data_IF_580314754244
#
_entry.id   IF_580314754244
#
_cell.length_a   1.000
_cell.length_b   1.000
_cell.length_c   1.000
_cell.angle_alpha   90.00
_cell.angle_beta   90.00
_cell.angle_gamma   90.00
#
_symmetry.space_group_name_H-M   'P 1'
#
loop_
_entity.id
_entity.type
_entity.pdbx_description
1 polymer ?
#
# COMPACT_ATOMS: atom_id res chain seq x y z
N UNK A 1 -13.80 -11.59 7.56
CA UNK A 1 -14.76 -9.36 7.35
C UNK A 1 -15.34 -9.65 8.40
N UNK A 2 -16.74 -10.32 9.10
CA UNK A 2 -17.38 -9.97 10.14
C UNK A 2 -16.58 -9.86 11.40
N UNK A 3 -15.59 -10.76 11.84
CA UNK A 3 -15.16 -9.96 13.20
C UNK A 3 -13.92 -9.37 12.97
N UNK A 4 -13.42 -8.61 11.82
CA UNK A 4 -12.67 -7.51 11.76
C UNK A 4 -13.13 -6.27 11.59
N UNK A 5 -14.70 -5.94 11.22
CA UNK A 5 -15.28 -4.78 11.69
C UNK A 5 -16.68 -5.02 12.77
N UNK A 6 -16.55 -5.87 13.36
CA UNK A 6 -17.38 -5.97 14.91
C UNK A 6 -17.67 -4.79 15.81
N UNK A 7 -16.49 -3.65 15.88
CA UNK A 7 -16.76 -2.75 16.68
C UNK A 7 -17.01 -1.66 15.82
N UNK A 8 -17.14 -1.58 14.86
CA UNK A 8 -17.63 -0.64 13.79
C UNK A 8 -19.18 -0.20 14.00
N UNK A 9 -19.71 0.92 13.92
CA UNK A 9 -21.00 0.94 13.94
C UNK A 9 -21.90 0.63 12.86
N UNK A 10 -21.73 0.25 11.64
CA UNK A 10 -22.22 -0.57 10.64
C UNK A 10 -21.42 -1.79 9.94
N UNK A 11 -20.90 -2.72 10.69
CA UNK A 11 -20.41 -3.27 9.84
C UNK A 11 -20.85 -4.48 8.91
N UNK A 12 -22.05 -4.14 8.28
CA UNK A 12 -22.73 -4.72 7.12
C UNK A 12 -22.47 -4.00 6.23
N UNK A 13 -22.90 -3.00 6.53
CA UNK A 13 -22.33 -1.93 5.07
C UNK A 13 -20.97 -2.07 4.99
N UNK A 14 -20.03 -1.97 5.61
CA UNK A 14 -18.83 -2.40 5.33
C UNK A 14 -18.36 -3.25 4.72
N UNK A 15 -18.79 -4.21 5.07
CA UNK A 15 -18.80 -5.95 4.41
C UNK A 15 -19.20 -5.61 3.25
N UNK A 16 -20.53 -5.28 2.90
CA UNK A 16 -21.49 -5.10 1.64
C UNK A 16 -20.54 -4.28 0.73
N UNK A 17 -19.68 -3.43 1.21
CA UNK A 17 -18.77 -2.68 0.20
C UNK A 17 -18.01 -3.53 -0.46
N UNK A 18 -17.28 -4.56 0.09
CA UNK A 18 -16.15 -5.80 -0.52
C UNK A 18 -16.44 -6.30 -0.97
N UNK A 19 -17.48 -7.09 -0.60
CA UNK A 19 -18.05 -8.46 -0.98
C UNK A 19 -19.86 -8.16 -0.99
N UNK A 20 -20.32 -8.56 -2.35
CA UNK A 20 -21.76 -8.08 -3.06
C UNK A 20 -22.39 -9.31 -2.15
N UNK A 21 -23.66 -8.92 -2.47
CA UNK A 21 -24.83 -9.63 -1.87
C UNK A 21 -24.72 -11.25 -2.49
N UNK A 22 -24.38 -11.28 -3.32
CA UNK A 22 -24.25 -12.09 -4.37
C UNK A 22 -22.32 -12.47 -4.74
N UNK A 23 -22.23 -13.68 -4.43
CA UNK A 23 -20.79 -13.98 -4.98
C UNK A 23 -20.72 -15.23 -5.51
N UNK A 24 -20.59 -15.37 -6.99
CA UNK A 24 -20.52 -16.53 -7.66
C UNK A 24 -19.37 -17.69 -6.88
N UNK A 25 -19.66 -18.88 -6.88
CA UNK A 25 -19.31 -20.17 -6.42
C UNK A 25 -17.32 -19.81 -6.80
N UNK A 26 -17.03 -20.07 -8.10
CA UNK A 26 -15.46 -19.78 -8.85
C UNK A 26 -15.05 -18.61 -8.62
N UNK A 27 -15.62 -17.13 -8.07
CA UNK A 27 -14.83 -16.18 -7.63
C UNK A 27 -13.99 -16.14 -6.98
N UNK A 28 -12.93 -16.93 -6.46
CA UNK A 28 -11.80 -17.42 -5.83
C UNK A 28 -10.94 -16.20 -6.07
N UNK A 29 -10.53 -15.39 -7.28
CA UNK A 29 -9.42 -14.50 -7.12
C UNK A 29 -10.56 -13.13 -6.58
N UNK A 30 -11.38 -12.74 -6.74
CA UNK A 30 -12.34 -11.57 -6.64
C UNK A 30 -12.55 -11.75 -5.25
N UNK A 31 -12.89 -12.96 -4.23
CA UNK A 31 -12.99 -12.81 -2.78
C UNK A 31 -11.29 -13.13 -2.29
N UNK A 32 -10.32 -13.34 -2.29
CA UNK A 32 -9.15 -12.91 -2.61
C UNK A 32 -9.16 -11.55 -2.22
N UNK A 33 -8.82 -11.07 -3.49
CA UNK A 33 -8.56 -9.34 -3.94
C UNK A 33 -9.23 -8.28 -2.85
N UNK A 34 -10.62 -9.29 -2.68
CA UNK A 34 -11.53 -7.96 -1.66
C UNK A 34 -11.41 -8.11 -0.31
N UNK A 35 -10.75 -9.55 0.19
CA UNK A 35 -10.59 -10.09 1.34
C UNK A 35 -9.20 -8.92 2.00
N UNK A 36 -7.98 -9.36 0.72
CA UNK A 36 -6.71 -8.17 1.21
C UNK A 36 -6.98 -7.06 1.15
N UNK A 37 -7.92 -6.62 0.19
CA UNK A 37 -8.27 -5.12 0.09
C UNK A 37 -8.76 -4.36 0.95
N UNK A 38 -9.68 -5.19 1.92
CA UNK A 38 -10.33 -4.77 3.32
C UNK A 38 -9.67 -4.79 4.53
N UNK A 39 -8.96 -5.64 4.66
CA UNK A 39 -7.73 -5.71 5.54
C UNK A 39 -6.57 -4.22 4.96
N UNK A 40 -6.26 -4.10 4.10
CA UNK A 40 -5.17 -3.58 3.52
C UNK A 40 -6.09 -1.80 3.90
N UNK A 41 -6.99 -1.36 3.51
CA UNK A 41 -7.75 -0.47 3.81
C UNK A 41 -8.07 0.10 5.90
N UNK A 42 -8.31 -1.38 5.88
CA UNK A 42 -8.33 -1.06 8.01
C UNK A 42 -7.62 -0.71 8.59
N UNK A 43 -6.30 -1.47 8.02
CA UNK A 43 -5.30 -1.23 9.23
C UNK A 43 -4.03 -0.34 8.53
N UNK A 44 -4.30 -0.21 7.37
CA UNK A 44 -3.15 0.52 6.50
C UNK A 44 -3.75 2.18 5.87
N UNK A 45 -4.45 2.01 4.46
CA UNK A 45 -4.81 3.15 4.17
C UNK A 45 -6.17 4.07 4.62
N UNK A 46 -7.07 3.53 5.13
CA UNK A 46 -7.86 4.80 5.98
C UNK A 46 -7.52 5.22 6.89
N UNK A 47 -6.77 4.65 8.12
CA UNK A 47 -5.95 5.31 9.02
C UNK A 47 -5.05 6.30 8.93
N UNK A 48 -4.04 6.09 7.14
CA UNK A 48 -3.30 6.70 7.43
C UNK A 48 -3.66 7.89 6.67
N UNK A 49 -4.97 7.83 5.35
CA UNK A 49 -5.58 9.26 5.30
C UNK A 49 -6.18 9.81 6.20
N UNK A 50 -6.78 9.19 6.84
CA UNK A 50 -7.26 10.17 7.91
C UNK A 50 -6.33 11.35 8.61
N UNK A 51 -5.18 10.39 9.33
CA UNK A 51 -4.05 11.33 9.72
C UNK A 51 -3.82 12.37 9.05
N UNK A 52 -3.50 11.85 8.01
CA UNK A 52 -3.09 12.87 6.87
C UNK A 52 -3.73 14.00 6.45
N UNK A 53 -5.57 13.63 6.59
CA UNK A 53 -6.31 14.66 6.28
C UNK A 53 -6.32 15.67 7.60
N UNK A 54 -6.36 15.00 8.41
CA UNK A 54 -6.42 15.83 10.40
C UNK A 54 -5.24 16.44 10.47
N UNK A 55 -3.74 16.26 9.81
CA UNK A 55 -3.01 17.23 9.62
C UNK A 55 -2.97 18.27 9.08
N UNK A 56 -3.47 17.76 7.84
CA UNK A 56 -3.78 19.33 6.71
C UNK A 56 -4.93 19.87 7.35
N UNK A 57 -5.68 19.89 7.93
CA UNK A 57 -7.14 20.29 8.43
C UNK A 57 -6.22 21.25 9.63
N UNK A 58 -5.13 20.98 9.93
CA UNK A 58 -4.70 21.78 11.30
C UNK A 58 -3.30 22.75 10.45
N UNK A 59 -3.06 22.96 9.27
CA UNK A 59 -2.24 23.75 8.16
C UNK A 59 -1.00 23.39 8.29
N UNK A 60 -0.43 21.99 8.26
CA UNK A 60 0.39 21.47 8.27
C UNK A 60 0.81 21.49 6.53
N UNK A 61 1.58 21.41 6.22
CA UNK A 61 2.05 20.95 4.88
C UNK A 61 2.14 19.41 4.82
N UNK A 62 1.48 18.72 4.57
CA UNK A 62 1.10 17.20 4.40
C UNK A 62 1.34 16.72 2.82
N UNK A 63 2.11 15.81 2.80
CA UNK A 63 2.47 15.05 1.60
C UNK A 63 1.87 13.34 1.48
N UNK A 64 1.90 13.17 0.34
CA UNK A 64 1.35 11.72 0.98
C UNK A 64 1.52 10.87 -0.57
N UNK A 65 2.09 9.89 -0.46
CA UNK A 65 2.58 8.68 -1.72
C UNK A 65 2.06 7.31 -1.38
N UNK A 66 1.37 6.58 -2.91
CA UNK A 66 0.94 5.60 -2.94
C UNK A 66 2.05 4.76 -3.51
N UNK A 67 2.64 3.35 -2.94
CA UNK A 67 3.70 2.76 -3.85
C UNK A 67 3.18 1.78 -4.65
N UNK A 68 3.64 1.83 -6.13
CA UNK A 68 3.14 0.78 -6.83
C UNK A 68 3.91 0.21 -8.16
N UNK A 69 5.02 0.32 -7.43
CA UNK A 69 5.80 -0.56 -7.93
C UNK A 69 6.11 -2.21 -7.33
N UNK A 70 6.23 -3.28 -7.99
CA UNK A 70 6.69 -4.41 -7.98
C UNK A 70 7.90 -4.74 -8.19
N UNK A 71 8.66 -5.21 -7.08
CA UNK A 71 10.01 -5.17 -7.37
C UNK A 71 10.29 -6.79 -8.40
N UNK A 72 11.24 -6.37 -9.09
CA UNK A 72 11.30 -7.59 -10.39
C UNK A 72 11.84 -8.92 -9.87
N UNK A 73 12.60 -9.04 -8.37
CA UNK A 73 13.04 -9.87 -7.46
C UNK A 73 12.00 -10.35 -6.36
N UNK A 74 10.95 -9.27 -6.25
CA UNK A 74 9.91 -9.99 -5.05
C UNK A 74 9.47 -11.36 -5.27
N UNK A 75 9.89 -12.29 -3.78
CA UNK A 75 9.61 -13.52 -3.59
C UNK A 75 8.33 -14.16 -3.89
N UNK A 76 7.14 -12.68 -3.65
CA UNK A 76 5.82 -13.26 -3.29
C UNK A 76 5.32 -13.29 -4.74
N UNK A 77 4.29 -14.21 -4.67
CA UNK A 77 3.32 -14.78 -5.78
C UNK A 77 2.83 -13.75 -6.58
N UNK A 78 2.79 -13.68 -7.86
CA UNK A 78 2.02 -12.53 -8.73
C UNK A 78 0.92 -11.82 -8.08
N UNK A 79 -0.24 -13.02 -7.72
CA UNK A 79 -1.25 -12.42 -7.38
C UNK A 79 -1.60 -11.45 -6.27
N UNK A 80 -0.12 -11.32 -5.17
CA UNK A 80 -0.24 -10.78 -4.13
C UNK A 80 -0.39 -9.27 -4.59
N UNK A 81 0.51 -8.61 -5.52
CA UNK A 81 0.07 -7.25 -6.27
C UNK A 81 1.38 -6.38 -5.76
N UNK A 82 1.38 -5.40 -4.66
CA UNK A 82 2.37 -4.97 -4.19
C UNK A 82 1.99 -5.28 -2.66
N UNK A 83 2.87 -5.99 -2.32
CA UNK A 83 2.53 -5.87 -0.75
C UNK A 83 3.15 -5.08 0.45
N UNK A 84 3.16 -5.54 1.41
CA UNK A 84 3.30 -4.40 2.33
C UNK A 84 5.17 -5.03 2.76
N UNK A 85 5.66 -3.73 2.50
CA UNK A 85 7.25 -3.24 2.45
C UNK A 85 7.94 -3.64 1.32
N UNK A 86 7.22 -3.63 0.53
CA UNK A 86 7.64 -4.13 -0.95
C UNK A 86 8.61 -2.45 -1.25
N UNK A 87 8.47 -1.72 -1.07
CA UNK A 87 9.00 0.14 -0.96
C UNK A 87 10.26 0.28 -0.30
N UNK A 88 10.77 -0.63 1.04
CA UNK A 88 12.01 -0.82 2.00
C UNK A 88 13.21 -0.68 1.07
N UNK A 89 13.21 -1.77 0.50
CA UNK A 89 14.43 -1.93 -0.50
C UNK A 89 15.18 -0.70 -1.27
N UNK A 90 13.97 0.15 -2.07
CA UNK A 90 14.13 1.47 -2.47
C UNK A 90 14.43 2.31 -1.68
N UNK A 91 13.78 2.82 -0.66
CA UNK A 91 14.10 4.04 0.10
C UNK A 91 15.25 3.59 0.70
N UNK A 92 15.75 2.60 1.40
CA UNK A 92 16.82 1.74 1.76
C UNK A 92 18.49 2.00 0.50
N UNK A 93 18.05 1.64 -0.68
CA UNK A 93 18.95 1.87 -1.73
C UNK A 93 19.68 0.74 -2.26
N UNK A 94 18.98 -0.71 -2.01
CA UNK A 94 19.54 -1.92 -2.28
C UNK A 94 19.64 -2.08 -3.85
N UNK A 95 18.71 -1.56 -4.75
CA UNK A 95 18.93 -1.16 -6.02
C UNK A 95 20.35 -0.40 -6.55
N UNK A 96 20.90 0.41 -5.56
CA UNK A 96 22.10 1.27 -5.95
C UNK A 96 23.62 0.23 -5.43
N UNK A 97 23.06 -0.33 -4.42
CA UNK A 97 23.90 -0.90 -3.57
C UNK A 97 24.46 -2.55 -4.86
N UNK A 98 23.66 -3.12 -5.12
CA UNK A 98 23.43 -4.34 -5.94
C UNK A 98 23.25 -3.86 -7.04
N UNK A 99 23.39 -2.80 -8.09
CA UNK A 99 22.74 -2.68 -9.65
C UNK A 99 22.92 -4.15 -10.53
N UNK A 100 23.67 -4.85 -10.51
CA UNK A 100 22.86 -6.05 -11.70
C UNK A 100 21.96 -7.19 -10.66
N UNK A 101 21.49 -6.47 -9.79
CA UNK A 101 20.86 -7.32 -9.12
C UNK A 101 19.11 -6.98 -10.09
N UNK A 102 19.23 -5.89 -10.26
CA UNK A 102 17.55 -4.86 -10.57
C UNK A 102 18.08 -4.57 -12.00
N UNK A 103 16.48 -3.77 -12.38
CA UNK A 103 16.29 -3.18 -13.66
C UNK A 103 16.83 -1.81 -13.42
N UNK A 104 17.09 -2.03 -14.87
CA UNK A 104 17.84 -0.15 -15.32
C UNK A 104 16.51 0.99 -14.41
N UNK A 105 15.31 0.98 -14.58
CA UNK A 105 14.07 1.09 -14.17
C UNK A 105 14.18 1.72 -12.90
N UNK A 106 14.43 0.39 -11.95
CA UNK A 106 14.22 0.16 -10.18
C UNK A 106 15.75 0.61 -9.78
N UNK A 107 16.97 0.68 -10.27
CA UNK A 107 18.33 1.81 -9.97
C UNK A 107 17.46 2.92 -10.35
N UNK A 108 16.76 3.90 -11.08
CA UNK A 108 16.37 5.17 -11.16
C UNK A 108 15.08 5.27 -10.06
N UNK A 109 14.36 4.37 -10.21
CA UNK A 109 13.17 4.33 -9.15
C UNK A 109 13.49 4.39 -7.67
N UNK A 110 15.17 4.22 -6.83
CA UNK A 110 15.31 4.00 -6.00
C UNK A 110 16.19 5.28 -5.54
N UNK A 111 17.07 5.65 -6.73
CA UNK A 111 17.67 7.04 -6.60
C UNK A 111 16.65 7.95 -6.40
N UNK A 112 15.55 7.87 -7.09
CA UNK A 112 14.17 9.23 -7.55
C UNK A 112 13.62 9.30 -5.73
N UNK A 113 13.50 7.87 -5.14
CA UNK A 113 12.88 7.53 -3.75
C UNK A 113 13.54 8.35 -2.63
N UNK A 114 14.98 7.75 -2.66
CA UNK A 114 16.10 8.59 -2.02
C UNK A 114 16.16 10.25 -1.87
N UNK A 115 16.06 10.66 -3.42
CA UNK A 115 16.34 12.03 -3.24
C UNK A 115 15.28 12.92 -2.77
N UNK A 116 13.63 12.31 -2.69
CA UNK A 116 12.30 12.50 -2.28
C UNK A 116 12.13 12.60 -1.02
N UNK A 117 13.11 11.91 -0.76
CA UNK A 117 13.13 11.28 1.07
C UNK A 117 13.94 12.49 1.88
N UNK A 118 14.86 12.21 1.03
CA UNK A 118 16.17 12.85 1.72
C UNK A 118 16.23 14.79 1.29
N UNK A 119 15.20 14.81 0.19
CA UNK A 119 14.67 16.42 0.14
C UNK A 119 13.74 16.77 1.32
N UNK A 120 12.69 16.04 1.45
CA UNK A 120 12.04 15.91 2.36
C UNK A 120 12.02 16.67 3.86
N UNK A 121 12.87 15.50 4.68
CA UNK A 121 13.82 15.80 5.32
C UNK A 121 15.09 16.91 5.40
N UNK A 122 15.23 17.89 4.57
CA UNK A 122 16.50 18.78 4.58
C UNK A 122 15.47 20.21 4.77
N UNK A 123 13.84 20.08 4.23
CA UNK A 123 13.30 21.16 3.55
C UNK A 123 11.87 20.92 3.96
N UNK A 124 11.38 19.86 4.59
CA UNK A 124 9.95 19.62 4.75
C UNK A 124 9.37 19.82 3.32
#
# INVERSE_FOLDING_TARGET
MRELFKDYLDPESIIKYYLPDYVPEDAYDFIRYQIYTSFGDEFFVCPQVYYAEKCAQKGYNVYYYVWRHRSSKTPWAPWMGVPHFDEVEFVFGLPLLYPSEYQTEEIQLSQKTIEIWSSFVKAG
#
